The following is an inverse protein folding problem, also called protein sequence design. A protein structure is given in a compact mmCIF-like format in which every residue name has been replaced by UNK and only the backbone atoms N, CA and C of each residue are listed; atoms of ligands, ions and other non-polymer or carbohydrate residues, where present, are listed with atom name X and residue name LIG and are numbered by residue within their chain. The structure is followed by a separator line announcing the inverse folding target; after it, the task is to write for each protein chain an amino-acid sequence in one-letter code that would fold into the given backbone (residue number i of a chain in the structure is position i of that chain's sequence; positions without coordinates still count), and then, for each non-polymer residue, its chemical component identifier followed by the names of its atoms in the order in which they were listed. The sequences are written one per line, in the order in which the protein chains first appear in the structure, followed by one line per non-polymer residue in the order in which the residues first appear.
data_IF_935228542801
#
_entry.id   IF_935228542801
#
_cell.length_a   1.000
_cell.length_b   1.000
_cell.length_c   1.000
_cell.angle_alpha   90.00
_cell.angle_beta   90.00
_cell.angle_gamma   90.00
#
_symmetry.space_group_name_H-M   'P 1'
#
loop_
_entity.id
_entity.type
_entity.pdbx_description
1 polymer ?
#
# COMPACT_ATOMS: atom_id res chain seq x y z
N UNK A 1 41.17 -13.66 -20.83
CA UNK A 1 39.70 -13.53 -20.26
C UNK A 1 39.58 -12.66 -19.70
N UNK A 2 38.46 -11.48 -20.09
CA UNK A 2 38.04 -10.41 -19.28
C UNK A 2 37.33 -10.63 -18.00
N UNK A 3 37.57 -10.09 -16.97
CA UNK A 3 36.99 -10.26 -15.61
C UNK A 3 35.94 -9.08 -15.49
N UNK A 4 34.46 -10.39 -15.51
CA UNK A 4 33.20 -9.69 -15.18
C UNK A 4 33.52 -8.79 -13.88
N UNK A 5 32.98 -7.74 -13.93
CA UNK A 5 32.92 -6.66 -12.35
C UNK A 5 32.03 -6.74 -11.56
N UNK A 6 32.53 -7.01 -10.38
CA UNK A 6 31.89 -7.55 -9.01
C UNK A 6 30.10 -7.19 -8.94
N UNK A 7 29.95 -6.20 -9.72
CA UNK A 7 28.41 -5.24 -9.99
C UNK A 7 27.67 -6.02 -11.20
N UNK A 8 28.32 -6.84 -11.94
CA UNK A 8 27.56 -7.89 -13.17
C UNK A 8 27.17 -9.17 -12.30
N UNK A 9 28.04 -9.73 -11.29
CA UNK A 9 27.91 -10.66 -10.24
C UNK A 9 26.70 -10.82 -9.54
N UNK A 10 26.42 -9.40 -8.46
CA UNK A 10 25.26 -9.13 -8.07
C UNK A 10 24.05 -8.99 -8.97
N UNK A 11 24.34 -8.21 -9.91
CA UNK A 11 22.87 -8.03 -10.87
C UNK A 11 22.27 -9.47 -10.98
N UNK A 12 23.81 -10.64 -11.39
CA UNK A 12 23.15 -11.68 -11.80
C UNK A 12 22.69 -13.20 -10.59
N UNK A 13 23.35 -12.40 -9.46
CA UNK A 13 22.50 -12.88 -8.42
C UNK A 13 20.91 -12.73 -7.48
N UNK A 14 20.87 -11.44 -8.29
CA UNK A 14 19.44 -10.89 -7.97
C UNK A 14 18.40 -11.24 -8.58
N UNK A 15 18.90 -11.11 -10.18
CA UNK A 15 18.03 -11.87 -11.49
C UNK A 15 17.76 -13.35 -10.86
N UNK A 16 18.44 -14.52 -10.34
CA UNK A 16 18.68 -15.76 -9.95
C UNK A 16 17.54 -15.56 -8.89
N UNK A 17 17.97 -15.07 -7.79
CA UNK A 17 17.47 -14.96 -6.67
C UNK A 17 15.74 -15.29 -7.21
N UNK A 18 15.16 -14.12 -8.03
CA UNK A 18 13.52 -13.58 -8.22
C UNK A 18 13.42 -14.87 -9.21
N UNK A 19 14.12 -15.67 -10.18
CA UNK A 19 13.68 -16.41 -10.92
C UNK A 19 13.93 -17.93 -10.42
N UNK A 20 14.47 -18.13 -9.49
CA UNK A 20 14.67 -19.48 -8.74
C UNK A 20 13.07 -19.74 -7.49
N UNK A 21 13.04 -18.49 -7.27
CA UNK A 21 11.63 -18.75 -6.48
C UNK A 21 10.27 -19.09 -7.16
N UNK A 22 10.62 -18.43 -8.75
CA UNK A 22 9.47 -19.02 -9.34
C UNK A 22 9.72 -20.86 -10.16
N UNK A 23 10.69 -20.86 -10.01
CA UNK A 23 10.88 -22.82 -10.49
C UNK A 23 10.70 -23.83 -9.67
N UNK A 24 10.11 -24.00 -7.82
CA UNK A 24 10.30 -24.65 -7.30
C UNK A 24 8.47 -24.58 -7.04
N UNK A 25 7.50 -24.68 -7.54
CA UNK A 25 6.17 -24.57 -7.27
C UNK A 25 5.92 -26.13 -7.75
N UNK A 26 5.08 -27.13 -6.87
CA UNK A 26 5.02 -28.69 -7.20
C UNK A 26 3.84 -28.30 -7.99
N UNK A 27 3.63 -29.19 -9.16
CA UNK A 27 2.68 -29.76 -9.32
C UNK A 27 1.74 -30.37 -8.74
N UNK A 28 0.73 -29.75 -8.61
CA UNK A 28 -0.41 -30.66 -7.87
C UNK A 28 -1.51 -31.30 -8.83
N UNK A 29 -1.80 -32.47 -8.92
CA UNK A 29 -2.67 -32.64 -9.89
C UNK A 29 -4.11 -32.82 -9.68
N UNK A 30 -5.01 -32.46 -10.00
CA UNK A 30 -6.31 -32.57 -10.29
C UNK A 30 -7.09 -33.82 -9.18
N UNK A 31 -7.83 -33.30 -8.46
CA UNK A 31 -9.42 -33.72 -8.72
C UNK A 31 -10.69 -33.20 -8.86
N UNK A 32 -11.68 -33.58 -9.68
CA UNK A 32 -12.42 -32.66 -10.27
C UNK A 32 -14.00 -33.33 -9.60
N UNK A 33 -15.22 -32.92 -9.31
CA UNK A 33 -16.32 -33.38 -9.30
C UNK A 33 -17.37 -32.39 -9.87
N UNK A 34 -18.52 -32.82 -10.47
CA UNK A 34 -19.19 -32.08 -11.76
C UNK A 34 -20.74 -32.39 -10.89
N UNK A 35 -20.99 -31.45 -10.45
CA UNK A 35 -23.05 -31.42 -10.02
C UNK A 35 -23.49 -30.35 -10.89
N UNK A 36 -24.86 -30.19 -11.00
CA UNK A 36 -25.22 -29.64 -12.21
C UNK A 36 -26.21 -28.12 -11.70
N UNK A 37 -25.58 -27.23 -13.07
CA UNK A 37 -26.71 -26.00 -13.12
C UNK A 37 -27.84 -26.09 -13.29
N UNK A 38 -28.35 -24.61 -12.93
CA UNK A 38 -29.29 -23.70 -12.78
C UNK A 38 -29.82 -22.23 -12.23
N UNK A 39 -29.47 -21.17 -12.33
CA UNK A 39 -30.24 -19.97 -12.03
C UNK A 39 -29.87 -19.00 -12.89
N UNK A 40 -30.52 -18.30 -13.69
CA UNK A 40 -30.48 -17.07 -14.55
C UNK A 40 -31.33 -16.28 -13.41
N UNK A 41 -30.24 -15.07 -13.48
CA UNK A 41 -30.47 -13.84 -12.98
C UNK A 41 -29.60 -12.94 -12.86
N UNK A 42 -29.43 -11.92 -13.89
CA UNK A 42 -28.73 -10.98 -13.98
C UNK A 42 -28.21 -10.03 -13.38
N UNK A 43 -28.01 -9.98 -12.35
CA UNK A 43 -27.01 -9.16 -11.47
C UNK A 43 -25.80 -9.60 -11.54
N UNK A 44 -25.12 -8.38 -12.68
CA UNK A 44 -23.35 -8.64 -12.44
C UNK A 44 -22.78 -9.27 -10.69
N UNK A 45 -22.24 -10.49 -11.07
CA UNK A 45 -21.77 -11.14 -9.96
C UNK A 45 -20.47 -10.09 -8.94
N UNK A 46 -20.97 -9.54 -7.81
CA UNK A 46 -19.56 -8.64 -7.36
C UNK A 46 -18.83 -9.49 -6.77
N UNK A 47 -17.48 -8.69 -7.56
CA UNK A 47 -16.27 -9.75 -7.28
C UNK A 47 -16.29 -9.52 -5.56
N UNK A 48 -16.38 -11.32 -5.28
CA UNK A 48 -15.74 -11.56 -4.33
C UNK A 48 -14.31 -11.30 -3.55
N UNK A 49 -13.79 -10.51 -2.58
CA UNK A 49 -12.04 -10.39 -1.72
C UNK A 49 -12.39 -11.21 -0.71
N UNK A 50 -11.08 -12.58 -0.86
CA UNK A 50 -11.03 -13.18 -0.20
C UNK A 50 -8.96 -12.42 0.56
N UNK A 51 -8.76 -11.78 1.13
CA UNK A 51 -8.22 -11.52 1.95
C UNK A 51 -7.54 -12.33 2.76
N UNK A 52 -5.75 -12.31 2.25
CA UNK A 52 -4.87 -13.11 2.69
C UNK A 52 -4.86 -13.27 4.43
N UNK A 53 -3.73 -14.27 5.01
CA UNK A 53 -2.94 -14.25 6.00
C UNK A 53 -2.65 -12.69 6.91
N UNK A 54 -3.23 -12.01 8.30
CA UNK A 54 -2.86 -11.44 8.49
C UNK A 54 -1.48 -11.44 9.64
N UNK A 55 -0.84 -10.28 9.56
CA UNK A 55 0.14 -10.38 10.84
C UNK A 55 0.04 -9.41 11.78
N UNK A 56 0.06 -9.27 13.05
CA UNK A 56 0.02 -8.31 14.17
C UNK A 56 1.04 -8.08 15.23
N UNK A 57 2.29 -7.31 14.95
CA UNK A 57 3.34 -6.73 15.83
C UNK A 57 2.58 -6.10 16.81
N UNK A 58 2.83 -6.71 18.19
CA UNK A 58 2.75 -6.01 19.37
C UNK A 58 3.30 -4.74 19.46
N UNK A 59 2.82 -3.42 19.85
CA UNK A 59 3.45 -2.55 20.45
C UNK A 59 4.37 -3.14 21.48
N UNK A 60 5.61 -2.59 21.65
CA UNK A 60 6.34 -2.62 22.87
C UNK A 60 6.44 -2.02 24.16
N UNK A 61 6.01 -0.58 23.81
CA UNK A 61 5.70 0.26 25.41
C UNK A 61 4.00 0.09 24.99
N UNK A 62 3.65 1.69 25.98
CA UNK A 62 2.45 2.12 25.63
C UNK A 62 2.02 2.04 24.21
N UNK A 63 0.56 1.80 24.07
CA UNK A 63 -0.02 1.59 22.71
C UNK A 63 -0.75 3.05 22.65
N UNK A 64 -0.24 3.68 21.71
CA UNK A 64 -0.62 5.19 21.33
C UNK A 64 -1.16 5.43 19.72
N UNK A 65 -0.40 4.27 18.91
CA UNK A 65 -1.46 4.12 17.57
C UNK A 65 -0.96 2.95 16.90
N UNK A 66 -2.24 2.74 15.86
CA UNK A 66 -2.16 1.49 15.02
C UNK A 66 -2.15 1.66 14.07
N UNK A 67 -1.27 1.51 12.90
CA UNK A 67 -0.78 1.53 11.48
C UNK A 67 -1.15 0.20 10.90
N UNK A 68 -1.83 -0.06 9.69
CA UNK A 68 -2.18 -0.81 8.85
C UNK A 68 -1.35 -1.03 8.01
N UNK A 69 -0.41 -1.69 7.34
CA UNK A 69 0.70 -1.78 6.43
C UNK A 69 0.74 -2.57 5.59
N UNK A 70 0.55 -1.91 4.31
CA UNK A 70 0.81 -2.86 2.90
C UNK A 70 1.72 -2.84 1.93
N UNK A 71 1.60 -4.39 1.57
CA UNK A 71 2.85 -5.16 0.54
C UNK A 71 2.55 -4.81 -0.23
N UNK A 72 3.94 -4.80 -1.06
CA UNK A 72 3.57 -4.54 -2.64
C UNK A 72 3.44 -5.81 -3.26
N UNK A 73 3.07 -5.75 -4.62
CA UNK A 73 3.00 -6.72 -5.56
C UNK A 73 3.43 -7.97 -4.88
N UNK A 74 2.88 -9.23 -5.26
CA UNK A 74 3.62 -10.51 -5.10
C UNK A 74 4.33 -10.87 -3.92
N UNK A 75 3.86 -9.98 -2.96
CA UNK A 75 4.79 -10.06 -1.20
C UNK A 75 3.31 -10.63 -0.66
N UNK A 76 3.77 -10.49 0.85
CA UNK A 76 2.63 -10.67 1.96
C UNK A 76 2.62 -10.12 3.04
N UNK A 77 1.93 -9.94 3.88
CA UNK A 77 1.87 -9.55 5.43
C UNK A 77 3.15 -9.96 6.49
N UNK A 78 3.57 -11.13 6.05
CA UNK A 78 4.92 -11.69 6.91
C UNK A 78 5.99 -10.93 6.81
N UNK A 79 6.63 -10.36 5.79
CA UNK A 79 7.70 -9.43 5.36
C UNK A 79 8.23 -8.58 5.69
N UNK A 80 6.72 -7.79 5.76
CA UNK A 80 6.88 -6.51 5.64
C UNK A 80 6.64 -7.04 7.75
N UNK A 81 6.09 -7.48 8.72
CA UNK A 81 5.69 -7.27 9.64
C UNK A 81 7.06 -7.75 10.56
N UNK A 82 7.97 -8.75 9.91
CA UNK A 82 9.20 -8.78 10.73
C UNK A 82 10.42 -7.55 10.47
N UNK A 83 10.42 -6.50 8.90
CA UNK A 83 10.96 -5.50 8.94
C UNK A 83 10.46 -4.24 10.50
N UNK A 84 9.28 -4.13 10.00
CA UNK A 84 8.53 -3.25 11.33
C UNK A 84 9.01 -3.55 12.86
N UNK A 85 8.45 -4.72 13.36
CA UNK A 85 9.55 -5.64 14.39
C UNK A 85 10.55 -5.01 14.47
N UNK A 86 11.49 -4.69 13.90
CA UNK A 86 12.75 -3.62 14.19
C UNK A 86 12.96 -2.58 14.40
N UNK A 87 12.07 -1.93 13.81
CA UNK A 87 11.69 -0.17 14.25
C UNK A 87 11.74 -0.25 15.73
N UNK A 88 12.49 1.14 15.91
CA UNK A 88 12.40 1.70 17.38
C UNK A 88 11.20 2.65 17.26
N UNK A 89 9.74 2.16 17.23
CA UNK A 89 8.63 2.67 17.57
C UNK A 89 7.94 1.33 18.55
N UNK A 90 8.24 1.95 19.75
CA UNK A 90 7.59 1.00 20.60
C UNK A 90 6.34 1.03 20.82
N UNK A 91 5.33 2.39 20.45
CA UNK A 91 3.91 2.62 20.81
C UNK A 91 3.16 2.28 20.00
N UNK A 92 3.59 1.99 18.82
CA UNK A 92 2.91 1.89 17.63
C UNK A 92 2.22 -0.21 17.28
N UNK A 93 1.40 -0.58 17.04
CA UNK A 93 0.63 -2.02 16.93
C UNK A 93 0.94 -1.39 15.45
N UNK A 94 1.53 -2.68 14.80
CA UNK A 94 1.23 -3.00 13.23
C UNK A 94 0.49 -4.05 13.03
N UNK A 95 -0.33 -3.70 11.73
CA UNK A 95 -1.67 -4.77 11.36
C UNK A 95 -1.09 -5.00 9.60
N UNK A 96 -0.76 -6.40 9.76
CA UNK A 96 0.29 -6.30 8.17
C UNK A 96 -0.90 -7.51 7.72
N UNK A 97 -1.67 -7.31 6.82
CA UNK A 97 -2.43 -7.78 5.82
C UNK A 97 -1.71 -8.73 5.02
N UNK A 98 -2.59 -9.47 4.23
CA UNK A 98 -2.06 -9.95 2.98
C UNK A 98 -3.27 -9.67 2.17
N UNK A 99 -2.88 -9.53 0.78
CA UNK A 99 -4.04 -8.88 -0.09
C UNK A 99 -4.53 -10.14 -0.64
N UNK A 100 -5.64 -10.09 -1.07
CA UNK A 100 -6.13 -11.40 -2.04
C UNK A 100 -5.29 -11.89 -3.03
N UNK A 101 -5.23 -13.10 -3.33
CA UNK A 101 -4.61 -13.99 -4.06
C UNK A 101 -5.74 -14.00 -5.69
N UNK A 102 -5.82 -12.79 -6.75
CA UNK A 102 -6.36 -12.42 -7.69
C UNK A 102 -5.61 -12.37 -9.21
N UNK A 103 -6.01 -12.60 -10.01
CA UNK A 103 -5.84 -12.62 -11.25
C UNK A 103 -5.22 -11.31 -11.78
N UNK A 104 -4.40 -10.76 -12.07
CA UNK A 104 -3.85 -9.55 -12.50
C UNK A 104 -3.51 -9.33 -14.35
N UNK A 105 -3.82 -8.27 -14.72
CA UNK A 105 -4.63 -8.16 -16.09
C UNK A 105 -2.84 -8.31 -16.81
N UNK A 106 -2.06 -7.12 -15.93
CA UNK A 106 -0.67 -6.90 -16.24
C UNK A 106 0.36 -8.17 -16.74
N UNK A 107 0.04 -9.67 -16.04
CA UNK A 107 0.66 -11.10 -16.09
C UNK A 107 -0.39 -12.25 -16.91
N UNK A 108 -1.23 -11.32 -17.35
CA UNK A 108 -1.74 -12.11 -18.17
C UNK A 108 -3.21 -12.84 -17.54
N UNK A 109 -3.33 -12.65 -16.80
CA UNK A 109 -4.47 -13.14 -15.60
C UNK A 109 -3.79 -14.03 -14.88
N UNK A 110 -2.16 -13.96 -14.67
CA UNK A 110 -1.88 -15.01 -13.63
C UNK A 110 -2.20 -14.83 -12.40
N UNK A 111 -2.46 -15.42 -11.25
CA UNK A 111 -2.90 -15.20 -9.90
C UNK A 111 -1.58 -14.70 -8.82
N UNK A 112 -1.76 -13.70 -8.21
CA UNK A 112 -0.68 -13.38 -7.45
C UNK A 112 -1.78 -12.56 -6.32
N UNK A 113 -0.64 -11.95 -5.31
CA UNK A 113 -1.24 -11.24 -4.24
C UNK A 113 -1.18 -9.78 -5.04
N UNK A 114 -2.14 -9.59 -5.05
CA UNK A 114 -2.39 -7.77 -5.65
C UNK A 114 -3.51 -6.83 -5.00
N UNK A 115 -3.46 -5.57 -3.67
CA UNK A 115 -4.84 -4.88 -3.65
C UNK A 115 -5.82 -5.05 -4.91
N UNK A 116 -5.29 -4.75 -6.09
CA UNK A 116 -6.72 -4.06 -6.89
C UNK A 116 -5.62 -4.92 -8.44
N UNK A 117 -6.72 -4.84 -9.81
CA UNK A 117 -6.06 -5.30 -10.26
C UNK A 117 -5.28 -3.94 -11.14
N UNK A 118 -4.14 -4.81 -12.27
CA UNK A 118 -3.39 -3.35 -13.08
C UNK A 118 -3.36 -3.81 -14.40
N UNK A 119 -3.32 -3.36 -15.57
CA UNK A 119 -3.65 -3.59 -17.03
C UNK A 119 -2.07 -3.00 -17.23
N UNK A 120 -1.98 -2.03 -16.87
CA UNK A 120 -0.90 -1.37 -16.81
C UNK A 120 -0.13 -0.29 -16.01
N UNK A 121 1.28 0.09 -16.10
CA UNK A 121 1.56 1.20 -15.09
C UNK A 121 1.76 2.53 -15.99
N UNK A 122 0.68 3.06 -16.73
CA UNK A 122 0.36 3.70 -17.31
C UNK A 122 -0.36 5.25 -16.82
N UNK A 123 -0.21 6.33 -17.42
CA UNK A 123 -1.69 7.51 -16.33
C UNK A 123 -2.93 7.28 -17.12
N UNK A 124 -2.72 6.84 -18.03
CA UNK A 124 -3.98 6.46 -18.80
C UNK A 124 -4.92 5.26 -18.88
N UNK A 125 -4.20 4.28 -17.80
CA UNK A 125 -4.30 2.66 -17.78
C UNK A 125 -5.78 3.04 -16.89
N UNK A 126 -6.75 2.04 -17.52
CA UNK A 126 -7.91 1.69 -16.71
C UNK A 126 -7.88 1.48 -15.30
N UNK A 127 -8.35 1.91 -14.16
CA UNK A 127 -8.12 1.94 -12.52
C UNK A 127 -9.17 0.70 -12.29
N UNK A 128 -8.93 -0.10 -11.29
CA UNK A 128 -9.87 -1.05 -10.80
C UNK A 128 -10.24 -0.20 -9.13
N UNK A 129 -11.15 0.41 -9.26
CA UNK A 129 -12.13 1.41 -8.74
C UNK A 129 -12.29 0.21 -7.38
N UNK A 130 -13.24 -0.87 -8.12
CA UNK A 130 -13.71 -1.66 -7.48
C UNK A 130 -12.62 -2.22 -6.31
N UNK A 131 -11.82 -2.77 -6.80
CA UNK A 131 -10.53 -3.61 -5.75
C UNK A 131 -10.21 -2.41 -4.95
N UNK A 132 -9.50 -1.40 -5.36
CA UNK A 132 -8.90 -0.15 -4.72
C UNK A 132 -10.19 0.18 -3.56
N UNK A 133 -11.56 0.25 -3.97
CA UNK A 133 -12.65 0.42 -2.61
C UNK A 133 -12.58 -1.05 -1.31
N UNK A 134 -12.24 -2.08 -1.93
CA UNK A 134 -12.38 -3.75 -1.78
C UNK A 134 -11.60 -3.11 -0.61
N UNK A 135 -10.34 -2.95 -1.00
CA UNK A 135 -8.76 -3.43 -0.17
C UNK A 135 -8.93 -1.69 0.83
N UNK A 136 -9.41 -0.62 0.68
CA UNK A 136 -9.62 0.67 1.47
C UNK A 136 -10.54 0.20 2.89
N UNK A 137 -11.26 -0.28 2.11
CA UNK A 137 -12.73 -1.07 3.47
C UNK A 137 -12.34 -1.87 4.17
N UNK A 138 -11.64 -3.16 3.42
CA UNK A 138 -10.43 -3.78 4.50
C UNK A 138 -9.90 -2.84 5.11
N UNK A 139 -8.79 -1.59 4.90
CA UNK A 139 -8.15 -1.22 5.55
C UNK A 139 -9.09 -0.81 6.70
N UNK A 140 -9.90 -0.02 6.34
CA UNK A 140 -10.85 0.50 7.40
C UNK A 140 -10.92 -0.37 8.10
N UNK A 141 -11.95 -1.52 8.10
CA UNK A 141 -12.22 -2.65 8.84
C UNK A 141 -11.42 -2.70 10.12
N UNK A 142 -10.01 -3.38 9.96
CA UNK A 142 -8.93 -3.13 10.49
C UNK A 142 -8.86 -1.99 11.62
N UNK A 143 -8.45 -0.78 11.12
CA UNK A 143 -8.39 0.62 12.04
C UNK A 143 -9.64 0.68 12.85
N UNK A 144 -10.72 0.28 12.75
CA UNK A 144 -12.09 0.37 13.31
C UNK A 144 -12.24 -0.32 14.26
N UNK A 145 -11.37 -1.40 14.54
CA UNK A 145 -11.17 -2.46 16.19
C UNK A 145 -10.35 -1.55 17.15
N UNK A 146 -9.66 -0.62 16.62
CA UNK A 146 -9.56 0.22 18.13
C UNK A 146 -10.08 1.02 18.74
N UNK A 147 -9.87 1.36 19.92
CA UNK A 147 -10.41 2.58 20.79
C UNK A 147 -10.18 3.86 20.07
N UNK A 148 -11.03 4.78 21.03
CA UNK A 148 -11.32 6.13 20.05
C UNK A 148 -9.49 6.91 20.48
N UNK A 149 -9.07 6.32 21.64
CA UNK A 149 -8.27 6.95 22.35
C UNK A 149 -6.48 6.57 21.19
N UNK A 150 -7.08 5.77 19.94
CA UNK A 150 -5.54 5.07 19.62
C UNK A 150 -5.70 6.10 18.13
N UNK A 151 -4.02 6.67 18.02
CA UNK A 151 -4.14 7.07 16.29
C UNK A 151 -4.03 6.23 15.29
N UNK A 152 -4.91 6.13 14.46
CA UNK A 152 -4.87 5.05 13.47
C UNK A 152 -4.08 5.75 12.20
N UNK A 153 -3.28 4.98 11.91
CA UNK A 153 -2.70 5.36 10.15
C UNK A 153 -2.35 4.25 9.24
N UNK A 154 -2.34 4.29 7.77
CA UNK A 154 -2.04 3.15 7.07
C UNK A 154 -1.07 3.47 6.36
N UNK A 155 -0.13 2.42 6.13
CA UNK A 155 1.15 2.72 5.16
C UNK A 155 1.41 1.89 3.98
N UNK A 156 2.43 2.01 3.30
CA UNK A 156 2.53 0.38 2.56
C UNK A 156 3.78 0.81 1.52
N UNK A 157 3.96 0.29 0.68
CA UNK A 157 5.11 -0.34 -0.50
C UNK A 157 4.57 -0.04 -1.51
N UNK A 158 4.90 0.22 -2.77
CA UNK A 158 4.87 0.00 -3.90
C UNK A 158 3.26 -0.23 -4.29
N UNK A 159 2.52 -1.14 -4.67
CA UNK A 159 1.00 -1.62 -4.78
C UNK A 159 0.17 -1.21 -3.64
N UNK A 160 0.81 -1.50 -2.56
CA UNK A 160 0.26 -1.16 -0.78
C UNK A 160 0.07 0.68 -0.69
N UNK A 161 1.61 1.03 -0.76
CA UNK A 161 1.32 2.84 -1.22
C UNK A 161 0.28 3.48 -1.84
N UNK A 162 0.51 2.81 -2.74
CA UNK A 162 -0.98 3.13 -3.76
C UNK A 162 -2.40 3.14 -2.99
N UNK A 163 -2.56 1.70 -2.46
CA UNK A 163 -3.61 1.62 -1.80
C UNK A 163 -3.96 2.43 -0.22
N UNK A 164 -2.50 2.94 0.31
CA UNK A 164 -2.42 4.00 1.46
C UNK A 164 -2.78 5.48 1.25
N UNK A 165 -2.42 5.29 0.02
CA UNK A 165 -3.44 6.98 -0.68
C UNK A 165 -4.37 7.07 -1.02
N UNK A 166 -5.15 6.03 -1.71
CA UNK A 166 -6.37 6.03 -1.95
C UNK A 166 -7.05 5.40 -0.87
N UNK A 167 -6.68 5.35 -0.18
CA UNK A 167 -7.63 5.44 1.63
C UNK A 167 -7.65 6.71 2.11
N UNK A 168 -6.34 7.38 1.54
CA UNK A 168 -6.31 8.89 1.93
C UNK A 168 -7.46 9.83 1.44
N UNK A 169 -7.41 9.58 0.01
CA UNK A 169 -8.50 9.96 -0.86
C UNK A 169 -10.12 10.04 -0.50
N UNK A 170 -10.01 8.75 0.33
CA UNK A 170 -11.44 8.19 0.61
C UNK A 170 -11.95 9.19 1.73
N UNK A 171 -10.64 9.09 2.85
CA UNK A 171 -11.21 9.83 4.24
C UNK A 171 -11.00 11.06 4.11
N UNK A 172 -10.83 11.70 2.65
CA UNK A 172 -10.51 12.98 3.01
C UNK A 172 -12.37 13.52 1.88
N UNK A 173 -12.67 12.89 1.42
CA UNK A 173 -13.93 12.49 0.88
C UNK A 173 -14.90 12.01 2.08
N UNK A 174 -14.87 11.28 2.91
CA UNK A 174 -15.54 10.84 3.16
C UNK A 174 -16.28 9.49 3.24
N UNK A 175 -15.99 8.92 1.53
CA UNK A 175 -16.63 8.08 1.38
C UNK A 175 -15.58 7.40 -0.11
N UNK A 176 -16.11 6.04 -0.33
CA UNK A 176 -15.64 5.25 -1.40
C UNK A 176 -15.97 5.52 -2.77
N UNK A 177 -15.65 5.10 -3.62
CA UNK A 177 -15.82 5.59 -5.10
C UNK A 177 -17.16 5.38 -5.19
N UNK A 178 -17.61 3.81 -5.06
CA UNK A 178 -19.01 3.57 -4.77
C UNK A 178 -19.50 4.15 -3.82
N UNK A 179 -19.89 4.87 -3.44
CA UNK A 179 -20.72 6.16 -2.52
C UNK A 179 -20.88 5.79 -1.16
N UNK A 180 -20.40 4.49 -0.47
CA UNK A 180 -20.21 4.30 0.84
C UNK A 180 -19.30 5.01 1.36
N UNK A 181 -19.72 5.11 3.00
CA UNK A 181 -18.89 5.97 3.72
C UNK A 181 -17.99 5.74 4.25
N UNK A 182 -16.80 6.47 4.34
CA UNK A 182 -15.39 6.22 4.74
C UNK A 182 -15.81 7.11 6.40
N UNK A 183 -16.00 6.09 7.29
CA UNK A 183 -16.23 6.28 8.59
C UNK A 183 -15.00 6.90 9.91
N UNK A 184 -13.76 5.82 9.58
CA UNK A 184 -13.10 6.42 10.46
C UNK A 184 -12.01 7.10 10.10
N UNK A 185 -11.28 8.11 11.11
CA UNK A 185 -10.32 8.90 10.65
C UNK A 185 -8.62 8.26 10.62
N UNK A 186 -7.83 9.02 10.00
CA UNK A 186 -6.55 8.74 9.75
C UNK A 186 -6.11 9.94 9.93
N UNK A 187 -4.76 9.63 11.03
CA UNK A 187 -3.95 10.57 11.61
C UNK A 187 -2.66 10.43 10.87
N UNK A 188 -2.42 9.36 10.04
CA UNK A 188 -1.30 9.81 9.48
C UNK A 188 -1.10 8.47 8.21
N UNK A 189 -0.48 8.86 7.18
CA UNK A 189 -0.17 8.13 5.89
C UNK A 189 1.07 8.46 5.34
N UNK A 190 1.41 6.63 4.99
CA UNK A 190 2.99 6.41 4.50
C UNK A 190 2.64 5.84 2.92
N UNK A 191 3.82 6.58 2.20
CA UNK A 191 3.72 5.78 0.94
C UNK A 191 5.23 5.70 0.48
N UNK A 192 5.78 4.25 0.21
CA UNK A 192 7.23 4.24 -0.46
C UNK A 192 6.88 3.56 -1.58
N UNK A 193 7.79 4.38 -2.21
CA UNK A 193 7.89 3.73 -3.46
C UNK A 193 6.86 3.20 -4.53
N UNK A 194 5.75 4.24 -4.34
CA UNK A 194 4.18 4.19 -5.12
C UNK A 194 4.08 5.33 -5.76
N UNK A 195 2.64 5.19 -5.91
CA UNK A 195 1.69 6.33 -7.15
C UNK A 195 0.61 6.48 -6.51
N UNK A 196 0.13 7.48 -6.87
CA UNK A 196 -1.46 7.84 -6.35
C UNK A 196 -2.71 7.36 -7.42
N UNK A 197 -3.59 6.84 -7.04
CA UNK A 197 -4.72 6.11 -7.89
C UNK A 197 -5.69 7.34 -7.85
N UNK A 198 -6.30 7.21 -8.86
CA UNK A 198 -7.37 7.83 -9.59
C UNK A 198 -7.03 9.33 -9.46
N UNK A 199 -5.67 9.80 -9.55
CA UNK A 199 -5.55 11.12 -9.54
C UNK A 199 -6.05 12.32 -10.20
N UNK A 200 -6.69 11.88 -11.19
CA UNK A 200 -7.82 12.72 -11.70
C UNK A 200 -9.36 13.27 -11.44
N UNK A 201 -9.58 12.44 -10.07
CA UNK A 201 -10.86 12.73 -9.32
C UNK A 201 -10.45 13.46 -8.21
N UNK A 202 -9.08 13.48 -7.42
CA UNK A 202 -8.81 14.31 -6.29
C UNK A 202 -9.32 15.17 -6.22
N UNK A 203 -9.75 16.51 -7.56
CA UNK A 203 -10.04 17.77 -6.94
C UNK A 203 -11.98 17.61 -6.28
N UNK A 204 -12.29 16.43 -7.19
CA UNK A 204 -13.71 16.33 -6.62
C UNK A 204 -13.66 15.42 -5.06
N UNK A 205 -12.71 15.21 -5.19
CA UNK A 205 -12.85 14.42 -3.36
C UNK A 205 -12.53 15.05 -2.46
N UNK A 206 -12.47 16.50 -2.57
CA UNK A 206 -11.60 17.35 -1.88
C UNK A 206 -12.58 18.62 -2.21
N UNK A 207 -13.55 19.00 -2.58
CA UNK A 207 -14.70 19.56 -2.73
C UNK A 207 -15.63 19.62 -1.41
N UNK A 208 -15.57 20.63 -0.99
CA UNK A 208 -16.24 21.50 0.08
C UNK A 208 -15.10 21.86 1.32
N UNK A 209 -15.88 22.26 2.61
CA UNK A 209 -14.72 22.93 3.76
C UNK A 209 -14.47 22.09 4.55
N UNK A 210 -15.47 21.02 4.75
CA UNK A 210 -14.99 19.77 5.52
C UNK A 210 -13.60 18.74 4.30
N UNK A 211 -13.80 18.53 3.34
CA UNK A 211 -12.65 17.83 2.57
C UNK A 211 -11.97 18.49 2.47
N UNK A 212 -11.87 19.64 2.06
CA UNK A 212 -10.56 20.11 1.97
C UNK A 212 -10.01 20.23 3.43
N UNK A 213 -10.65 20.77 4.33
CA UNK A 213 -9.92 20.60 5.88
C UNK A 213 -9.29 19.31 6.42
N UNK A 214 -9.74 18.68 6.19
CA UNK A 214 -9.60 16.98 6.30
C UNK A 214 -8.16 17.13 5.45
N UNK A 215 -7.83 17.38 4.16
CA UNK A 215 -7.24 17.10 3.45
C UNK A 215 -5.46 17.83 3.71
N UNK A 216 -6.19 18.95 3.97
CA UNK A 216 -5.04 20.02 5.04
C UNK A 216 -4.04 20.18 5.72
N UNK A 217 -5.38 18.99 6.68
CA UNK A 217 -4.60 18.45 8.10
C UNK A 217 -3.67 17.54 7.99
N UNK A 218 -4.04 16.67 7.10
CA UNK A 218 -3.90 14.73 7.24
C UNK A 218 -2.19 15.04 6.51
N UNK A 219 -1.55 14.32 7.68
CA UNK A 219 0.01 14.26 7.80
C UNK A 219 -0.06 13.07 6.44
N UNK A 220 1.15 13.18 5.16
CA UNK A 220 1.23 12.49 4.58
C UNK A 220 2.63 12.25 4.08
N UNK A 221 3.47 11.55 4.04
CA UNK A 221 4.98 10.99 4.04
C UNK A 221 4.91 10.19 2.74
N UNK A 222 5.77 10.44 1.86
CA UNK A 222 6.23 9.99 0.64
C UNK A 222 7.24 9.68 0.34
N UNK A 223 8.08 8.70 0.04
CA UNK A 223 9.55 8.38 -0.23
C UNK A 223 9.51 7.67 -1.51
N UNK A 224 10.66 8.03 -2.17
CA UNK A 224 11.03 7.43 -3.44
C UNK A 224 12.29 7.64 -4.09
N UNK A 225 12.56 6.21 -4.83
CA UNK A 225 13.97 6.05 -4.82
C UNK A 225 14.04 6.81 -6.59
N UNK A 226 15.25 7.25 -6.86
CA UNK A 226 15.11 8.22 -8.53
C UNK A 226 15.68 6.74 -9.28
N UNK A 227 16.26 5.73 -8.73
CA UNK A 227 16.69 4.77 -9.33
C UNK A 227 15.68 3.87 -9.72
N UNK A 228 14.26 3.83 -9.28
CA UNK A 228 13.18 3.18 -9.23
C UNK A 228 12.94 2.42 -10.85
N UNK A 229 12.91 1.83 -11.61
CA UNK A 229 12.94 1.49 -12.59
C UNK A 229 11.61 0.08 -12.57
N UNK A 230 10.76 -0.03 -11.41
CA UNK A 230 9.73 -0.30 -11.11
C UNK A 230 8.37 0.36 -11.38
N UNK A 231 8.27 1.56 -10.46
CA UNK A 231 7.90 2.62 -10.10
C UNK A 231 8.36 3.71 -10.34
N UNK A 232 8.45 4.22 -11.50
CA UNK A 232 9.71 5.23 -11.31
C UNK A 232 9.47 6.50 -10.89
N UNK A 233 10.83 6.91 -10.41
CA UNK A 233 10.52 8.02 -9.49
C UNK A 233 9.35 8.97 -10.15
N UNK A 234 8.90 9.40 -11.19
CA UNK A 234 7.96 10.81 -11.86
C UNK A 234 6.74 10.15 -11.38
N UNK A 235 6.64 9.25 -11.30
CA UNK A 235 5.01 8.90 -10.60
C UNK A 235 4.68 9.30 -9.13
N UNK A 236 6.21 9.32 -8.35
CA UNK A 236 5.78 9.56 -7.23
C UNK A 236 5.85 10.81 -6.95
N UNK A 237 6.76 11.84 -7.77
CA UNK A 237 6.88 13.31 -7.95
C UNK A 237 5.56 13.48 -8.21
N UNK A 238 4.95 13.22 -9.48
CA UNK A 238 3.34 13.56 -9.71
C UNK A 238 2.38 13.51 -9.07
N UNK A 239 2.22 12.41 -7.96
CA UNK A 239 1.29 11.99 -6.72
C UNK A 239 1.17 13.02 -5.69
N UNK A 240 3.04 13.54 -5.25
CA UNK A 240 3.17 14.33 -4.51
C UNK A 240 2.50 16.00 -5.03
N UNK A 241 2.54 16.22 -6.50
CA UNK A 241 2.50 17.54 -7.24
C UNK A 241 0.72 17.48 -6.91
N UNK A 242 0.46 16.26 -7.48
CA UNK A 242 -1.50 16.66 -7.64
C UNK A 242 -1.63 16.47 -6.15
N UNK A 243 -0.99 15.67 -5.24
CA UNK A 243 -1.61 16.54 -3.89
C UNK A 243 -1.61 17.42 -2.77
N UNK A 244 -0.43 18.34 -3.22
CA UNK A 244 -0.19 19.39 -2.87
C UNK A 244 -1.18 20.70 -3.59
N UNK A 245 -1.17 20.45 -5.15
CA UNK A 245 -2.15 21.00 -5.50
C UNK A 245 -3.74 20.86 -5.41
N UNK A 246 -4.15 20.24 -4.90
CA UNK A 246 -5.32 19.48 -4.46
C UNK A 246 -5.49 19.69 -3.05
N UNK A 247 -4.75 20.81 -2.57
CA UNK A 247 -4.96 21.32 -0.68
C UNK A 247 -4.49 19.78 0.33
N UNK A 248 -3.66 19.10 -0.30
CA UNK A 248 -2.72 18.34 1.04
C UNK A 248 -1.62 19.05 1.44
N UNK A 249 -1.90 20.17 2.56
CA UNK A 249 -0.69 21.04 2.60
C UNK A 249 0.02 20.28 3.87
N UNK A 250 0.01 19.39 4.56
CA UNK A 250 0.74 18.69 5.35
C UNK A 250 1.66 17.39 4.26
N UNK A 251 2.26 17.85 3.67
CA UNK A 251 2.89 16.80 2.82
C UNK A 251 4.22 16.41 2.32
N UNK A 252 5.45 15.84 2.60
CA UNK A 252 6.62 15.56 2.60
C UNK A 252 7.01 14.58 1.70
N UNK A 253 7.54 15.18 0.67
CA UNK A 253 7.97 13.76 -0.46
C UNK A 253 9.34 14.21 -0.12
N UNK A 254 10.35 12.68 0.38
CA UNK A 254 11.44 12.64 -0.04
C UNK A 254 12.33 11.46 -1.34
N UNK A 255 13.04 12.04 -1.57
CA UNK A 255 13.76 11.55 -2.89
C UNK A 255 15.13 11.17 -2.26
N UNK A 256 15.61 9.78 -2.90
CA UNK A 256 16.93 9.42 -3.00
C UNK A 256 17.57 8.82 -4.61
N UNK A 257 19.14 9.38 -3.77
CA UNK A 257 18.94 9.41 -5.63
C UNK A 257 20.12 8.25 -6.54
N UNK A 258 20.20 6.74 -5.17
CA UNK A 258 20.62 5.44 -5.60
C UNK A 258 19.74 4.48 -5.47
N UNK A 259 18.06 4.63 -4.81
CA UNK A 259 17.73 4.11 -4.14
C UNK A 259 16.63 3.27 -5.46
N UNK A 260 16.26 1.87 -5.50
CA UNK A 260 15.62 1.33 -6.39
C UNK A 260 14.60 0.96 -6.02
N UNK A 261 13.74 -0.10 -6.43
CA UNK A 261 12.34 -0.57 -6.06
C UNK A 261 12.76 -1.40 -4.31
N UNK A 262 12.89 -0.72 -3.31
CA UNK A 262 13.44 -1.47 -2.31
C UNK A 262 13.55 -0.61 -1.16
N UNK A 263 13.64 -0.76 -0.28
CA UNK A 263 14.08 0.27 0.67
C UNK A 263 15.02 0.08 1.86
N UNK A 264 15.90 1.33 2.24
CA UNK A 264 17.33 1.92 2.93
C UNK A 264 16.67 2.02 4.39
N UNK A 265 17.77 1.41 5.33
CA UNK A 265 18.01 1.83 6.67
C UNK A 265 17.81 3.52 6.74
N UNK A 266 18.47 4.17 6.03
CA UNK A 266 18.20 5.74 6.02
C UNK A 266 16.56 6.35 5.63
N UNK A 267 15.99 5.45 4.57
CA UNK A 267 14.59 5.89 4.53
C UNK A 267 13.50 5.85 5.77
N UNK A 268 14.19 4.14 6.13
CA UNK A 268 13.33 3.70 7.43
C UNK A 268 13.55 5.01 9.10
N UNK A 269 14.63 5.39 9.28
CA UNK A 269 14.77 6.22 9.87
C UNK A 269 14.06 7.65 9.92
N UNK A 270 13.78 7.95 8.82
CA UNK A 270 13.20 8.89 8.23
C UNK A 270 11.40 8.94 8.22
N UNK A 271 11.39 7.75 7.95
CA UNK A 271 10.01 7.14 8.78
C UNK A 271 9.70 7.51 10.21
N UNK A 272 10.64 6.37 10.71
CA UNK A 272 10.74 6.66 12.34
C UNK A 272 10.21 7.48 12.70
N UNK A 273 11.21 8.78 12.84
CA UNK A 273 11.41 10.21 12.79
C UNK A 273 9.84 10.90 12.80
N UNK A 274 9.52 10.54 11.88
CA UNK A 274 8.50 11.29 11.09
C UNK A 274 7.20 11.08 11.97
N UNK A 275 6.99 9.38 11.94
CA UNK A 275 5.69 9.04 12.54
C UNK A 275 5.67 9.18 13.96
N UNK A 276 7.02 9.59 14.60
CA UNK A 276 6.88 9.92 15.83
C UNK A 276 6.68 11.45 16.22
N UNK A 277 7.26 12.01 14.99
CA UNK A 277 6.57 13.70 15.27
C UNK A 277 5.43 14.09 15.03
N UNK A 278 4.70 13.17 13.91
CA UNK A 278 3.22 13.35 13.24
C UNK A 278 2.14 13.17 14.30
N UNK A 279 2.34 11.42 14.75
CA UNK A 279 1.77 10.98 15.72
C UNK A 279 1.88 11.34 17.15
N UNK A 280 2.96 12.67 17.58
CA UNK A 280 3.19 12.61 19.07
C UNK A 280 3.22 11.58 20.31
N UNK A 281 4.50 10.56 20.13
CA UNK A 281 4.59 9.65 20.22
C UNK A 281 5.45 9.95 21.37
N UNK A 282 4.75 9.34 23.05
CA UNK A 282 5.44 9.33 24.14
C UNK A 282 6.69 8.34 24.36
N UNK A 283 7.83 9.03 24.75
CA UNK A 283 9.17 7.90 24.49
C UNK A 283 9.39 7.51 23.93
N UNK A 284 11.17 8.29 23.85
CA UNK A 284 12.16 7.62 22.91
C UNK A 284 12.76 5.84 24.04
N UNK A 285 12.62 5.25 23.47
CA UNK A 285 13.45 4.30 24.15
C UNK A 285 15.00 4.74 24.39
#
# INVERSE_FOLDING_TARGET
MPKQSTTERERELCLRSTLYHLQQLPVITNMSFSGPSIGTGGRAARRAFEFGRTYVVKPKGKHQATIVWLHGLGDNGSSWSQLLETLPLPNIKWICPTSPSQPLTLFGGFPTTAWFDVSDLSEDAHQDEEGMDASAAHVLSLLSTEPPNIKLGVGGFSMGAATALYSASCFTNGKFSNGNTYSTHLDAVVGLSGWLPCAKDLNKKVEGEEAANRASSLPILLCHGKADDVVRFRFGEKSAQKLSSTGFKNLTFKAYDSLGHYTIPEEMDEVCSWLTSKLELEGKL
#
